data_IF_837266891258
#
_entry.id   IF_837266891258
#
_cell.length_a   1.000
_cell.length_b   1.000
_cell.length_c   1.000
_cell.angle_alpha   90.00
_cell.angle_beta   90.00
_cell.angle_gamma   90.00
#
_symmetry.space_group_name_H-M   'P 1'
#
loop_
_entity.id
_entity.type
_entity.pdbx_description
1 polymer ?
#
# COMPACT_ATOMS: atom_id res chain seq x y z
N UNK A 1 -43.51 -72.90 -19.10
CA UNK A 1 -43.27 -72.48 -20.08
C UNK A 1 -42.80 -70.92 -19.35
N UNK A 2 -42.06 -70.63 -19.03
CA UNK A 2 -41.54 -69.05 -17.79
C UNK A 2 -40.30 -69.11 -18.58
N UNK A 3 -40.31 -67.24 -18.92
CA UNK A 3 -39.13 -66.26 -19.85
C UNK A 3 -38.22 -65.45 -18.36
N UNK A 4 -37.58 -66.04 -17.35
CA UNK A 4 -36.71 -65.33 -16.49
C UNK A 4 -36.25 -64.30 -17.20
N UNK A 5 -36.27 -63.02 -17.25
CA UNK A 5 -35.93 -61.74 -17.84
C UNK A 5 -35.02 -61.05 -16.55
N UNK A 6 -33.62 -61.34 -16.72
CA UNK A 6 -32.46 -60.51 -15.59
C UNK A 6 -32.45 -59.08 -16.36
N UNK A 7 -32.92 -58.44 -15.08
CA UNK A 7 -32.26 -56.67 -15.39
C UNK A 7 -31.46 -56.47 -15.12
N UNK A 8 -29.89 -56.29 -15.42
CA UNK A 8 -29.15 -55.80 -15.45
C UNK A 8 -28.30 -54.26 -14.87
N UNK A 9 -28.71 -53.84 -13.89
CA UNK A 9 -28.75 -52.93 -12.89
C UNK A 9 -27.87 -52.39 -13.18
N UNK A 10 -27.02 -51.28 -14.16
CA UNK A 10 -26.18 -50.31 -13.93
C UNK A 10 -26.21 -49.08 -13.22
N UNK A 11 -25.09 -49.41 -11.91
CA UNK A 11 -25.01 -48.16 -10.89
C UNK A 11 -24.22 -46.92 -12.25
N UNK A 12 -24.35 -45.63 -12.08
CA UNK A 12 -23.97 -44.63 -11.64
C UNK A 12 -23.43 -44.21 -10.61
N UNK A 13 -22.07 -44.51 -10.36
CA UNK A 13 -21.35 -43.50 -9.43
C UNK A 13 -20.65 -42.29 -9.77
N UNK A 14 -21.72 -41.52 -9.54
CA UNK A 14 -21.53 -40.19 -9.48
C UNK A 14 -20.24 -40.11 -8.76
N UNK A 15 -19.11 -39.46 -9.10
CA UNK A 15 -17.74 -38.84 -8.59
C UNK A 15 -18.11 -37.49 -7.74
N UNK A 16 -18.65 -37.60 -6.74
CA UNK A 16 -18.60 -35.97 -6.14
C UNK A 16 -17.11 -35.54 -5.91
N UNK A 17 -16.49 -34.49 -6.81
CA UNK A 17 -15.49 -33.97 -6.56
C UNK A 17 -15.78 -33.05 -5.65
N UNK A 18 -15.54 -32.87 -4.21
CA UNK A 18 -15.87 -32.29 -3.37
C UNK A 18 -14.03 -31.24 -3.66
N UNK A 19 -14.22 -29.87 -4.59
CA UNK A 19 -14.07 -28.74 -4.69
C UNK A 19 -13.68 -28.36 -3.36
N UNK A 20 -12.35 -28.70 -2.14
CA UNK A 20 -12.06 -28.17 -1.39
C UNK A 20 -11.92 -26.71 -1.34
N UNK A 21 -13.25 -25.78 -1.13
CA UNK A 21 -12.89 -24.63 -1.05
C UNK A 21 -11.44 -24.28 -0.24
N UNK A 22 -10.89 -23.70 -1.14
CA UNK A 22 -9.39 -23.27 -0.10
C UNK A 22 -9.84 -22.11 0.63
N UNK A 23 -9.51 -22.69 2.06
CA UNK A 23 -9.68 -21.69 3.13
C UNK A 23 -9.42 -20.32 3.03
N UNK A 24 -10.29 -19.61 2.97
CA UNK A 24 -10.50 -17.66 2.61
C UNK A 24 -9.36 -17.42 3.41
N UNK A 25 -8.62 -16.54 3.11
CA UNK A 25 -8.08 -16.20 3.25
C UNK A 25 -7.89 -15.45 4.83
N UNK A 26 -7.42 -15.51 5.97
CA UNK A 26 -7.98 -14.76 7.06
C UNK A 26 -7.05 -13.60 7.37
N UNK A 27 -7.70 -12.49 7.66
CA UNK A 27 -7.31 -10.94 8.05
C UNK A 27 -7.33 -10.82 9.13
N UNK A 28 -6.37 -10.63 9.86
CA UNK A 28 -6.02 -9.89 11.07
C UNK A 28 -5.76 -8.58 10.88
N UNK A 29 -7.49 -8.13 11.41
CA UNK A 29 -7.29 -6.71 10.77
C UNK A 29 -7.26 -6.18 12.49
N UNK A 30 -6.85 -4.50 11.92
CA UNK A 30 -6.65 -3.98 13.41
C UNK A 30 -8.38 -3.28 13.55
N UNK A 31 -8.94 -3.27 14.66
CA UNK A 31 -9.91 -2.62 15.07
C UNK A 31 -10.45 -1.57 14.67
N UNK A 32 -11.57 -1.42 13.60
CA UNK A 32 -12.08 -0.17 13.16
C UNK A 32 -11.38 -0.49 11.84
N UNK A 33 -10.88 -1.15 11.49
CA UNK A 33 -10.62 -1.17 9.93
C UNK A 33 -11.19 -2.46 9.24
N UNK A 34 -11.42 -2.33 7.77
CA UNK A 34 -12.67 -2.83 6.97
C UNK A 34 -11.71 -4.05 6.14
N UNK A 35 -12.17 -4.80 5.62
CA UNK A 35 -11.07 -5.75 4.95
C UNK A 35 -10.83 -5.07 3.64
N UNK A 36 -9.67 -4.70 3.14
CA UNK A 36 -8.88 -4.14 2.02
C UNK A 36 -10.19 -4.42 0.74
N UNK A 37 -9.62 -4.29 -0.22
CA UNK A 37 -10.39 -4.57 -1.44
C UNK A 37 -9.37 -5.42 -2.42
N UNK A 38 -9.83 -7.07 -2.67
CA UNK A 38 -9.04 -7.64 -3.08
C UNK A 38 -9.61 -7.84 -4.43
N UNK A 39 -8.69 -7.63 -5.65
CA UNK A 39 -9.29 -7.97 -7.16
C UNK A 39 -9.66 -9.42 -7.44
N UNK A 40 -10.88 -9.46 -8.00
CA UNK A 40 -11.39 -10.85 -8.31
C UNK A 40 -10.57 -11.88 -9.12
N UNK A 41 -9.80 -11.43 -9.85
CA UNK A 41 -8.64 -12.42 -10.29
C UNK A 41 -6.95 -12.77 -9.15
N UNK A 42 -7.13 -11.72 -8.70
CA UNK A 42 -6.25 -12.51 -7.63
C UNK A 42 -6.65 -12.39 -5.94
N UNK A 43 -7.62 -13.59 -5.98
CA UNK A 43 -8.23 -13.98 -4.45
C UNK A 43 -6.77 -14.26 -3.47
N UNK A 44 -6.65 -13.88 -2.45
CA UNK A 44 -5.75 -13.67 -1.38
C UNK A 44 -5.59 -15.63 -1.02
N UNK A 45 -4.69 -15.68 -0.44
CA UNK A 45 -4.36 -16.63 0.27
C UNK A 45 -2.54 -16.51 1.12
N UNK A 46 -3.06 -17.40 1.68
CA UNK A 46 -1.47 -17.44 2.62
C UNK A 46 -0.49 -17.95 2.21
N UNK A 47 -0.57 -19.35 1.36
CA UNK A 47 0.51 -18.53 0.51
C UNK A 47 1.28 -17.98 -0.46
N UNK A 48 0.43 -17.00 -0.95
CA UNK A 48 0.68 -16.07 -1.86
C UNK A 48 1.18 -14.90 -1.35
N UNK A 49 0.93 -14.82 0.28
CA UNK A 49 1.19 -13.71 1.14
C UNK A 49 3.12 -14.21 1.46
N UNK A 50 2.59 -15.58 1.43
CA UNK A 50 3.95 -15.99 2.18
C UNK A 50 5.35 -16.05 1.25
N UNK A 51 4.62 -16.69 -0.24
CA UNK A 51 5.55 -16.46 -1.51
C UNK A 51 6.06 -14.93 -2.04
N UNK A 52 4.62 -13.71 -1.88
CA UNK A 52 5.23 -12.09 -1.95
C UNK A 52 6.24 -11.66 -1.30
N UNK A 53 5.78 -12.17 0.21
CA UNK A 53 6.98 -11.86 1.23
C UNK A 53 8.56 -11.86 0.58
N UNK A 54 8.56 -13.29 0.29
CA UNK A 54 9.87 -13.77 -0.43
C UNK A 54 10.28 -12.79 -1.33
N UNK A 55 9.66 -12.96 -2.18
CA UNK A 55 10.22 -12.00 -3.84
C UNK A 55 9.97 -10.45 -3.97
N UNK A 56 9.72 -10.07 -2.59
CA UNK A 56 9.67 -8.54 -2.06
C UNK A 56 10.89 -8.53 -1.55
N UNK A 57 11.80 -9.07 -1.07
CA UNK A 57 13.31 -9.09 -1.10
C UNK A 57 13.97 -9.64 -1.68
N UNK A 58 13.69 -10.53 -3.29
CA UNK A 58 14.37 -11.30 -3.92
C UNK A 58 15.42 -10.17 -5.00
N UNK A 59 16.87 -10.14 -5.27
CA UNK A 59 17.27 -9.39 -6.29
C UNK A 59 17.27 -9.50 -7.60
N UNK A 60 17.14 -11.16 -7.34
CA UNK A 60 16.93 -11.22 -8.65
C UNK A 60 15.60 -10.86 -9.77
N UNK A 61 14.90 -9.69 -8.84
CA UNK A 61 13.21 -9.22 -9.68
C UNK A 61 14.18 -7.53 -10.15
N UNK A 62 15.79 -7.64 -10.41
CA UNK A 62 16.61 -6.36 -10.89
C UNK A 62 17.52 -7.03 -12.10
N UNK A 63 17.28 -5.65 -13.23
CA UNK A 63 18.32 -5.87 -13.79
C UNK A 63 20.15 -6.53 -13.71
N UNK A 64 20.46 -5.32 -12.52
CA UNK A 64 21.55 -6.04 -11.22
C UNK A 64 21.87 -6.96 -10.66
N UNK A 65 20.45 -7.78 -10.42
CA UNK A 65 20.94 -9.01 -9.33
C UNK A 65 21.31 -8.45 -7.96
N UNK A 66 20.60 -7.11 -7.71
CA UNK A 66 21.22 -6.62 -6.66
C UNK A 66 20.44 -5.33 -5.99
N UNK A 67 19.57 -5.35 -6.37
CA UNK A 67 17.49 -4.28 -5.97
C UNK A 67 16.73 -5.19 -5.64
N UNK A 68 15.92 -5.40 -5.08
CA UNK A 68 14.63 -5.62 -4.92
C UNK A 68 13.52 -4.52 -4.45
N UNK A 69 12.20 -4.91 -4.32
CA UNK A 69 11.43 -4.02 -3.83
C UNK A 69 11.71 -3.37 -2.35
N UNK A 70 12.26 -4.45 -1.76
CA UNK A 70 12.86 -3.83 -0.43
C UNK A 70 13.66 -2.05 -0.21
N UNK A 71 14.55 -2.61 -0.94
CA UNK A 71 15.68 -1.78 -1.55
C UNK A 71 15.41 -0.20 -1.68
N UNK A 72 14.05 -0.05 -1.99
CA UNK A 72 13.56 1.42 -2.30
C UNK A 72 12.21 1.28 -0.75
N UNK A 73 11.56 0.23 -0.33
CA UNK A 73 10.96 0.29 0.55
C UNK A 73 11.22 -0.73 1.89
N UNK A 74 12.27 -0.18 2.36
CA UNK A 74 12.67 -0.77 3.22
C UNK A 74 11.56 -1.15 4.81
N UNK A 75 11.38 -2.56 5.12
CA UNK A 75 10.69 -2.49 6.53
C UNK A 75 10.89 -2.04 7.60
N UNK A 76 12.74 -1.56 7.66
CA UNK A 76 13.12 -0.86 9.11
C UNK A 76 12.65 0.98 8.97
N UNK A 77 12.36 0.78 7.89
CA UNK A 77 11.91 2.62 7.55
C UNK A 77 10.35 3.00 7.37
N UNK A 78 9.53 1.94 7.85
CA UNK A 78 8.24 1.88 7.45
C UNK A 78 7.98 2.15 5.55
N UNK A 79 8.92 1.00 5.05
CA UNK A 79 8.55 1.04 3.93
C UNK A 79 8.69 1.92 2.75
N UNK A 80 10.00 2.88 3.73
CA UNK A 80 10.18 4.01 2.41
C UNK A 80 11.92 3.58 2.49
N UNK A 81 12.92 4.68 1.62
CA UNK A 81 13.96 4.48 1.96
C UNK A 81 14.65 5.34 2.66
N UNK A 82 14.01 6.26 3.13
CA UNK A 82 14.46 7.46 3.73
C UNK A 82 15.62 8.42 3.21
N UNK A 83 14.93 8.66 1.42
CA UNK A 83 16.14 9.69 0.74
C UNK A 83 15.08 10.45 0.02
N UNK A 84 15.63 11.69 -0.41
CA UNK A 84 14.13 12.72 -0.95
C UNK A 84 14.28 12.24 -2.08
N UNK A 85 15.04 11.42 -2.94
CA UNK A 85 14.62 10.97 -4.10
C UNK A 85 15.56 9.55 -4.12
N UNK A 86 14.71 8.65 -4.61
CA UNK A 86 14.84 7.00 -4.86
C UNK A 86 15.91 6.60 -5.96
N UNK A 87 16.97 5.55 -5.55
CA UNK A 87 17.73 5.52 -7.05
C UNK A 87 17.27 3.67 -7.46
N UNK A 88 17.53 3.70 -8.91
CA UNK A 88 16.93 2.73 -9.79
C UNK A 88 18.35 1.58 -9.81
N UNK A 89 18.23 0.58 -9.75
CA UNK A 89 19.06 -0.64 -9.67
C UNK A 89 20.25 -0.44 -10.30
N UNK A 90 20.09 0.49 -11.75
CA UNK A 90 21.99 1.17 -12.44
C UNK A 90 22.12 2.53 -11.46
N UNK A 91 21.48 2.86 -10.30
CA UNK A 91 22.12 3.97 -10.00
C UNK A 91 21.21 5.06 -9.99
N UNK A 92 20.90 5.57 -11.56
CA UNK A 92 19.87 6.38 -11.92
C UNK A 92 18.85 7.19 -10.46
N UNK A 93 19.10 8.62 -10.34
CA UNK A 93 18.39 9.00 -9.33
C UNK A 93 16.85 9.52 -10.25
N UNK A 94 15.82 9.19 -9.34
CA UNK A 94 14.52 9.27 -9.66
C UNK A 94 14.04 10.16 -9.43
N UNK A 95 13.00 10.78 -10.25
CA UNK A 95 12.12 12.18 -9.27
C UNK A 95 11.51 11.81 -8.49
N UNK A 96 11.00 11.29 -7.67
CA UNK A 96 9.93 11.01 -6.91
C UNK A 96 10.51 10.50 -5.39
N UNK A 97 10.20 10.55 -4.34
CA UNK A 97 10.70 9.62 -3.09
C UNK A 97 10.18 8.64 -2.98
N UNK A 98 10.07 7.72 -2.58
CA UNK A 98 9.44 6.38 -2.14
C UNK A 98 8.24 6.28 -1.30
N UNK A 99 7.28 6.44 -1.34
CA UNK A 99 6.04 6.04 -0.86
C UNK A 99 6.13 5.15 0.22
N UNK A 100 5.59 5.32 1.45
CA UNK A 100 5.25 3.83 2.14
C UNK A 100 4.53 2.91 1.22
N UNK A 101 4.86 1.68 2.37
CA UNK A 101 3.35 0.74 1.42
C UNK A 101 2.73 0.30 2.32
N UNK A 102 2.52 0.96 3.74
CA UNK A 102 1.74 0.72 5.08
C UNK A 102 0.43 1.31 4.25
N UNK A 103 -0.65 0.34 4.53
CA UNK A 103 -2.06 0.85 4.11
C UNK A 103 -2.20 1.06 2.43
N UNK A 104 -1.16 0.44 1.73
CA UNK A 104 -1.46 0.66 0.21
C UNK A 104 -2.86 0.36 -0.49
N UNK A 105 -3.73 -0.78 0.19
CA UNK A 105 -3.97 -1.30 0.25
C UNK A 105 -5.37 -0.56 0.20
N UNK A 106 -5.94 0.48 0.71
CA UNK A 106 -6.68 1.44 1.03
C UNK A 106 -6.89 2.59 0.10
N UNK A 107 -5.60 2.75 -0.49
CA UNK A 107 -5.61 4.04 -1.34
C UNK A 107 -6.09 3.41 -2.80
N UNK A 108 -7.45 4.32 -3.35
CA UNK A 108 -7.90 4.63 -4.01
C UNK A 108 -7.10 5.03 -5.16
N UNK A 109 -5.78 5.02 -5.25
CA UNK A 109 -5.34 5.35 -6.52
C UNK A 109 -3.37 5.33 -6.28
N UNK A 110 -2.78 4.70 -6.56
CA UNK A 110 -1.27 4.41 -6.83
C UNK A 110 -0.37 4.71 -7.15
N UNK A 111 0.71 5.49 -6.95
CA UNK A 111 1.98 6.55 -6.62
C UNK A 111 1.43 7.85 -6.68
N UNK A 112 2.32 8.60 -7.49
CA UNK A 112 2.02 10.15 -6.93
C UNK A 112 1.00 10.66 -8.04
N UNK A 113 1.29 10.58 -9.44
CA UNK A 113 0.58 11.84 -10.28
C UNK A 113 -0.40 11.09 -11.32
N UNK A 114 -0.50 9.09 -10.96
CA UNK A 114 -0.99 8.25 -11.79
C UNK A 114 -2.39 8.50 -11.16
N UNK A 115 -3.71 8.80 -11.90
CA UNK A 115 -4.91 8.42 -11.27
C UNK A 115 -5.53 7.04 -11.91
N UNK A 116 -4.79 6.42 -13.07
CA UNK A 116 -5.25 5.16 -13.45
C UNK A 116 -4.38 3.87 -12.69
N UNK A 117 -3.94 3.98 -11.72
CA UNK A 117 -2.91 3.19 -11.16
C UNK A 117 -4.16 2.45 -9.79
N UNK A 118 -4.76 1.76 -9.94
CA UNK A 118 -6.06 1.75 -8.60
C UNK A 118 -5.69 -0.19 -8.16
N UNK A 119 -5.01 -0.56 -8.92
CA UNK A 119 -4.62 -1.75 -8.24
C UNK A 119 -2.76 -2.21 -7.92
N UNK A 120 -2.57 -2.47 -6.92
CA UNK A 120 -1.19 -3.03 -6.83
C UNK A 120 -0.73 -3.66 -7.83
N UNK A 121 -1.31 -4.41 -8.51
CA UNK A 121 -1.13 -5.56 -9.35
C UNK A 121 -0.81 -4.78 -10.47
N UNK A 122 -1.18 -3.65 -11.09
CA UNK A 122 -0.89 -2.92 -11.87
C UNK A 122 0.12 -1.64 -11.57
N UNK A 123 0.04 -0.81 -10.53
CA UNK A 123 0.94 -0.15 -10.45
C UNK A 123 2.51 -0.29 -10.79
N UNK A 124 2.88 -2.16 -9.97
CA UNK A 124 4.24 -2.54 -9.52
C UNK A 124 4.44 -2.90 -11.12
N UNK A 125 3.91 -2.76 -12.33
CA UNK A 125 4.33 -2.53 -13.36
C UNK A 125 5.09 -1.70 -13.56
N UNK A 126 4.77 -0.65 -13.52
CA UNK A 126 6.07 0.57 -13.40
C UNK A 126 7.55 0.36 -13.08
N UNK A 127 7.50 0.31 -11.44
CA UNK A 127 8.64 -0.08 -11.18
C UNK A 127 9.43 -1.41 -11.80
N UNK A 128 8.84 -2.23 -12.23
CA UNK A 128 9.45 -3.52 -12.83
C UNK A 128 10.03 -3.07 -14.28
N UNK A 129 9.17 -2.51 -15.14
CA UNK A 129 9.51 -2.64 -16.53
C UNK A 129 9.60 -0.76 -17.33
N UNK A 130 9.27 -0.26 -16.63
CA UNK A 130 9.52 1.45 -16.86
C UNK A 130 11.40 1.33 -16.96
N UNK A 131 11.41 1.79 -18.71
CA UNK A 131 12.38 2.55 -18.96
C UNK A 131 13.09 3.88 -18.54
N UNK A 132 12.06 4.54 -18.37
CA UNK A 132 11.87 5.81 -18.02
C UNK A 132 11.24 6.07 -17.28
N UNK A 133 11.57 6.80 -15.61
CA UNK A 133 12.67 6.21 -15.01
C UNK A 133 12.94 5.21 -14.79
N UNK A 134 14.23 4.19 -15.19
CA UNK A 134 14.51 3.12 -15.00
C UNK A 134 14.30 3.11 -13.42
N UNK A 135 13.65 1.89 -12.76
CA UNK A 135 14.03 1.40 -11.28
C UNK A 135 14.50 0.29 -11.02
N UNK A 136 13.77 -0.93 -11.46
CA UNK A 136 14.15 -2.03 -11.32
C UNK A 136 14.91 -2.97 -13.05
N UNK A 137 14.00 -2.19 -14.12
CA UNK A 137 14.81 -2.49 -15.38
C UNK A 137 14.25 -4.01 -16.30
N UNK A 138 13.60 -4.67 -16.09
CA UNK A 138 13.59 -5.88 -16.50
C UNK A 138 12.29 -6.10 -17.57
N UNK A 139 12.24 -4.83 -18.33
CA UNK A 139 11.40 -4.90 -19.41
C UNK A 139 12.37 -5.56 -20.51
N UNK A 140 11.44 -6.77 -21.33
CA UNK A 140 12.01 -7.32 -21.99
C UNK A 140 12.73 -9.10 -21.56
N UNK A 141 13.15 -8.36 -19.85
CA UNK A 141 14.06 -9.94 -19.51
C UNK A 141 13.03 -10.56 -18.75
N UNK A 142 11.68 -10.42 -18.88
CA UNK A 142 10.67 -11.35 -17.99
C UNK A 142 11.18 -13.01 -17.83
N UNK A 143 11.34 -13.32 -19.02
CA UNK A 143 11.71 -14.97 -19.50
C UNK A 143 12.96 -15.36 -18.63
N UNK A 144 14.07 -14.57 -18.47
CA UNK A 144 15.17 -14.34 -18.05
C UNK A 144 14.74 -14.88 -16.37
N UNK A 145 14.61 -13.81 -15.86
CA UNK A 145 14.22 -14.11 -14.45
C UNK A 145 13.24 -14.85 -13.91
N UNK A 146 11.83 -15.25 -15.00
CA UNK A 146 11.32 -16.71 -14.44
C UNK A 146 11.98 -17.72 -14.78
N UNK A 147 13.00 -18.06 -15.34
CA UNK A 147 14.19 -19.15 -15.24
C UNK A 147 14.72 -19.08 -14.25
N UNK A 148 15.31 -17.87 -13.87
CA UNK A 148 16.02 -17.84 -12.79
C UNK A 148 15.01 -18.03 -11.25
N UNK A 149 13.84 -17.94 -11.27
CA UNK A 149 13.06 -18.58 -10.12
C UNK A 149 12.81 -20.13 -10.09
N UNK A 150 12.48 -20.34 -11.51
CA UNK A 150 11.83 -21.79 -11.59
C UNK A 150 13.75 -22.56 -11.30
N UNK A 151 14.65 -22.08 -11.19
CA UNK A 151 16.18 -23.14 -11.13
C UNK A 151 16.03 -23.26 -9.48
N UNK A 152 15.58 -22.39 -8.79
CA UNK A 152 15.29 -22.19 -6.99
C UNK A 152 14.20 -23.44 -6.91
N UNK A 153 14.28 -24.69 -6.28
CA UNK A 153 13.34 -25.69 -6.62
C UNK A 153 12.84 -25.36 -4.86
N UNK A 154 12.93 -24.72 -3.92
CA UNK A 154 12.00 -23.99 -2.85
C UNK A 154 11.20 -22.93 -3.66
N UNK A 155 11.87 -21.83 -4.34
CA UNK A 155 10.51 -20.41 -5.16
C UNK A 155 9.63 -21.24 -6.04
N UNK A 156 9.95 -22.77 -6.42
CA UNK A 156 9.31 -23.58 -7.32
C UNK A 156 8.09 -24.15 -6.59
N UNK A 157 8.42 -24.68 -5.52
CA UNK A 157 7.49 -25.82 -4.64
C UNK A 157 6.84 -24.27 -4.22
N UNK A 158 7.13 -23.28 -3.88
CA UNK A 158 6.07 -21.70 -3.30
C UNK A 158 4.90 -21.49 -4.37
N UNK A 159 5.86 -21.15 -5.44
CA UNK A 159 4.83 -20.88 -6.86
C UNK A 159 4.09 -22.01 -6.87
N UNK A 160 3.92 -23.34 -6.86
CA UNK A 160 3.24 -24.46 -6.76
C UNK A 160 1.70 -24.36 -5.76
N UNK A 161 1.92 -23.77 -4.75
CA UNK A 161 1.54 -23.80 -3.60
C UNK A 161 0.62 -22.56 -3.48
N UNK A 162 1.03 -21.24 -4.22
CA UNK A 162 0.46 -20.53 -4.49
C UNK A 162 -0.34 -19.88 -5.27
N UNK A 163 -0.26 -20.90 -6.58
CA UNK A 163 -0.78 -21.11 -7.72
C UNK A 163 -1.54 -22.23 -7.82
N UNK A 164 -2.22 -23.15 -7.49
CA UNK A 164 -2.09 -24.59 -7.49
C UNK A 164 -3.30 -24.58 -9.16
N UNK A 165 -3.96 -23.82 -9.26
CA UNK A 165 -4.52 -24.16 -10.41
C UNK A 165 -3.97 -24.04 -12.14
N UNK A 166 -2.98 -23.72 -12.16
CA UNK A 166 -1.66 -23.20 -13.18
C UNK A 166 -0.67 -24.54 -13.36
N UNK A 167 -0.19 -25.83 -14.30
CA UNK A 167 0.98 -26.20 -14.40
C UNK A 167 1.95 -25.14 -14.29
N UNK A 168 2.37 -24.48 -14.93
CA UNK A 168 3.50 -23.51 -14.81
C UNK A 168 3.11 -22.10 -14.01
N UNK A 169 3.50 -22.46 -12.64
CA UNK A 169 3.30 -20.87 -12.08
C UNK A 169 3.98 -20.11 -12.26
N UNK A 170 5.17 -20.77 -12.30
CA UNK A 170 6.46 -19.99 -12.03
C UNK A 170 6.42 -18.21 -13.57
N UNK A 171 5.83 -17.30 -13.35
CA UNK A 171 5.78 -16.18 -14.38
C UNK A 171 5.78 -15.02 -13.77
N UNK A 172 5.95 -13.92 -14.10
CA UNK A 172 6.49 -12.54 -13.80
C UNK A 172 4.63 -11.83 -13.57
N UNK A 173 3.88 -12.29 -14.34
CA UNK A 173 2.35 -11.91 -13.74
C UNK A 173 1.96 -12.77 -12.14
N UNK A 174 1.84 -14.59 -11.77
CA UNK A 174 2.10 -14.57 -10.43
C UNK A 174 3.53 -14.02 -9.89
N UNK A 175 4.36 -13.74 -9.82
CA UNK A 175 5.67 -12.68 -9.17
C UNK A 175 4.45 -11.46 -8.94
N UNK A 176 3.81 -10.31 -10.10
CA UNK A 176 3.12 -9.64 -9.31
C UNK A 176 2.24 -9.50 -8.18
N UNK A 177 0.95 -11.18 -8.80
CA UNK A 177 -0.01 -11.48 -7.67
C UNK A 177 0.89 -11.67 -6.60
N UNK A 178 1.30 -12.39 -5.99
CA UNK A 178 2.12 -12.96 -5.06
C UNK A 178 2.36 -11.66 -4.21
N UNK A 179 3.44 -10.80 -4.70
CA UNK A 179 4.23 -10.00 -3.95
C UNK A 179 2.58 -9.18 -3.62
N UNK A 180 1.88 -8.76 -4.70
CA UNK A 180 0.69 -7.40 -4.24
C UNK A 180 0.10 -8.12 -3.03
N UNK A 181 -0.29 -9.45 -3.06
CA UNK A 181 -1.09 -9.99 -1.69
C UNK A 181 -0.19 -10.14 -0.23
N UNK A 182 0.49 -9.83 -0.77
CA UNK A 182 1.86 -9.54 0.44
C UNK A 182 1.59 -8.16 0.82
N UNK A 183 1.96 -7.19 -0.01
CA UNK A 183 1.75 -5.07 0.31
C UNK A 183 0.14 -5.64 0.94
N UNK A 184 -0.88 -5.96 0.77
CA UNK A 184 -2.29 -5.89 1.20
C UNK A 184 -2.35 -6.26 2.23
N UNK A 185 -1.27 -7.35 2.81
CA UNK A 185 -1.05 -7.37 4.70
C UNK A 185 0.17 -6.05 5.18
N UNK A 186 0.39 -5.68 5.10
CA UNK A 186 1.38 -4.10 5.30
C UNK A 186 0.33 -3.51 5.84
N UNK A 187 0.24 -3.50 7.12
CA UNK A 187 -0.97 -2.57 8.11
C UNK A 187 -0.42 -2.23 9.07
N UNK A 188 -0.66 -0.39 8.88
CA UNK A 188 -0.25 0.52 9.94
C UNK A 188 -1.78 1.03 10.82
N UNK A 189 -2.39 0.10 12.24
CA UNK A 189 -3.51 0.45 12.73
C UNK A 189 -3.71 0.40 14.00
N UNK A 190 -2.38 0.40 14.84
CA UNK A 190 -2.80 0.18 16.16
C UNK A 190 -1.48 1.32 17.25
N UNK A 191 -1.72 2.36 16.65
CA UNK A 191 -1.43 3.88 17.34
C UNK A 191 -2.11 4.22 18.60
N UNK A 192 -1.41 4.94 18.56
CA UNK A 192 -2.09 5.98 19.85
C UNK A 192 -3.42 6.51 19.71
N UNK A 193 -3.29 7.24 18.24
CA UNK A 193 -4.80 7.86 17.90
C UNK A 193 -5.29 6.53 17.81
N UNK A 194 -5.81 5.17 16.79
CA UNK A 194 -6.48 4.02 16.32
C UNK A 194 -6.77 3.75 18.46
N UNK A 195 -5.76 3.73 19.30
CA UNK A 195 -6.30 3.02 20.06
C UNK A 195 -7.27 4.11 20.98
N UNK A 196 -6.97 5.17 20.78
CA UNK A 196 -7.76 5.87 21.45
C UNK A 196 -9.87 6.25 20.56
N UNK A 197 -9.65 6.39 19.28
CA UNK A 197 -11.01 5.92 18.59
C UNK A 197 -11.53 4.81 18.39
N UNK A 198 -10.49 3.61 18.04
CA UNK A 198 -11.29 2.18 17.74
C UNK A 198 -11.42 1.47 18.98
N UNK A 199 -10.47 1.40 20.23
CA UNK A 199 -10.45 0.52 21.19
C UNK A 199 -11.34 1.22 22.69
N UNK A 200 -11.36 2.65 22.57
CA UNK A 200 -11.91 3.06 23.98
C UNK A 200 -10.90 3.49 24.92
N UNK A 201 -9.62 3.52 24.43
CA UNK A 201 -8.42 3.72 25.17
C UNK A 201 -8.69 5.66 25.62
N UNK A 202 -9.57 6.13 26.31
CA UNK A 202 -8.91 7.35 26.69
C UNK A 202 -8.09 8.32 26.87
N UNK A 203 -7.03 7.32 27.76
CA UNK A 203 -5.36 7.56 27.88
C UNK A 203 -4.43 7.69 26.84
N UNK A 204 -4.98 6.97 25.67
CA UNK A 204 -4.21 7.08 24.65
C UNK A 204 -3.04 7.96 24.16
N UNK A 205 -4.10 9.32 24.20
CA UNK A 205 -3.44 10.48 23.69
C UNK A 205 -3.58 11.50 24.88
N UNK A 206 -2.56 12.26 24.78
CA UNK A 206 -2.03 13.06 25.81
C UNK A 206 -2.99 14.27 25.62
N UNK A 207 -3.66 15.37 26.17
CA UNK A 207 -4.30 16.42 26.65
C UNK A 207 -4.31 17.50 25.07
N UNK A 208 -2.73 17.63 25.07
CA UNK A 208 -1.95 17.98 23.64
C UNK A 208 -2.50 17.61 22.34
N UNK A 209 -1.86 16.64 22.29
CA UNK A 209 -2.52 15.54 21.16
C UNK A 209 -4.29 15.39 20.59
N UNK A 210 -4.93 15.64 21.88
CA UNK A 210 -6.28 15.73 21.53
C UNK A 210 -6.85 17.17 21.08
N UNK A 211 -6.01 18.02 21.42
CA UNK A 211 -5.99 19.73 21.28
C UNK A 211 -6.02 19.55 19.35
N UNK A 212 -4.47 19.25 19.34
CA UNK A 212 -4.28 18.70 18.09
C UNK A 212 -5.08 18.13 17.23
N UNK A 213 -5.54 16.97 17.38
CA UNK A 213 -6.54 16.22 17.09
C UNK A 213 -7.73 17.37 16.54
N UNK A 214 -8.28 17.87 17.51
CA UNK A 214 -9.46 18.83 17.50
C UNK A 214 -9.28 19.66 16.21
N UNK A 215 -8.16 20.20 16.14
CA UNK A 215 -7.38 21.08 15.07
C UNK A 215 -7.35 20.51 13.52
N UNK A 216 -6.64 19.24 13.81
CA UNK A 216 -6.73 18.57 12.23
C UNK A 216 -8.21 17.99 11.98
N UNK A 217 -9.15 18.15 12.37
CA UNK A 217 -10.44 17.78 11.96
C UNK A 217 -11.13 19.13 11.93
N UNK A 218 -11.04 20.10 12.26
CA UNK A 218 -12.12 21.62 12.48
C UNK A 218 -11.41 22.14 10.81
N UNK A 219 -12.30 22.83 10.40
CA UNK A 219 -12.09 24.43 9.51
C UNK A 219 -10.84 24.90 9.97
N UNK A 220 -10.35 25.31 11.79
CA UNK A 220 -9.72 26.18 11.98
C UNK A 220 -8.21 25.30 11.02
N UNK A 221 -8.27 24.39 11.53
CA UNK A 221 -6.80 23.73 10.90
C UNK A 221 -7.34 23.09 9.25
N UNK A 222 -8.46 22.76 8.56
CA UNK A 222 -8.30 22.76 7.54
C UNK A 222 -7.78 21.16 6.94
N UNK A 223 -6.76 20.07 7.86
CA UNK A 223 -6.12 19.26 7.31
C UNK A 223 -7.02 18.02 6.71
N UNK A 224 -8.32 18.18 7.42
CA UNK A 224 -9.26 16.79 7.01
C UNK A 224 -9.69 16.52 5.94
N UNK A 225 -9.87 18.15 5.34
CA UNK A 225 -10.30 18.28 3.88
C UNK A 225 -9.69 17.25 2.79
N UNK A 226 -8.27 17.14 2.84
CA UNK A 226 -7.66 16.57 1.82
C UNK A 226 -7.20 15.00 3.11
N UNK A 227 -6.70 15.12 3.79
CA UNK A 227 -6.10 14.24 4.47
C UNK A 227 -7.21 13.51 5.57
N UNK A 228 -8.35 13.20 5.32
CA UNK A 228 -8.99 12.35 5.49
C UNK A 228 -9.30 10.99 5.96
N UNK A 229 -10.59 10.63 6.55
CA UNK A 229 -10.98 8.71 6.23
C UNK A 229 -9.65 7.88 7.22
N UNK A 230 -9.74 6.52 7.11
CA UNK A 230 -9.23 6.00 8.09
C UNK A 230 -7.32 5.86 7.61
N UNK A 231 -6.92 6.25 6.38
CA UNK A 231 -5.61 5.92 6.24
C UNK A 231 -5.42 7.64 6.22
N UNK A 232 -5.96 8.65 6.21
CA UNK A 232 -5.11 10.18 6.48
C UNK A 232 -4.64 10.32 4.76
N UNK A 233 -5.21 9.69 4.13
CA UNK A 233 -4.92 9.94 2.61
C UNK A 233 -6.50 10.37 1.43
N UNK A 234 -7.43 10.93 2.11
CA UNK A 234 -9.06 11.29 1.84
C UNK A 234 -9.54 9.90 1.52
N UNK A 235 -10.17 9.59 0.66
CA UNK A 235 -11.29 8.62 0.40
C UNK A 235 -10.64 7.72 0.68
N UNK A 236 -10.98 6.19 1.15
CA UNK A 236 -10.14 4.55 1.04
C UNK A 236 -11.15 4.22 0.14
N UNK A 237 -10.24 2.91 -0.35
CA UNK A 237 -10.84 1.55 -1.00
C UNK A 237 -10.66 0.49 0.08
N UNK A 238 -12.21 -0.10 -0.21
CA UNK A 238 -12.25 -1.11 0.94
C UNK A 238 -12.96 -2.11 0.37
N UNK A 239 -13.45 -3.47 0.62
CA UNK A 239 -14.37 -4.77 0.34
C UNK A 239 -15.47 -4.13 -0.08
N UNK A 240 -16.59 -3.19 0.59
CA UNK A 240 -17.91 -2.32 0.44
C UNK A 240 -17.70 -1.07 -0.81
N UNK A 241 -16.23 -0.51 -1.06
CA UNK A 241 -16.28 1.35 -1.38
C UNK A 241 -15.12 0.77 -2.48
N UNK A 242 -14.94 -0.30 -3.43
CA UNK A 242 -14.31 -0.44 -4.42
C UNK A 242 -13.99 0.78 -5.45
N UNK A 243 -15.20 2.25 -5.16
CA UNK A 243 -14.66 2.38 -6.32
C UNK A 243 -14.69 4.10 -5.66
N UNK A 244 -14.12 4.33 -4.59
CA UNK A 244 -13.72 5.32 -3.92
C UNK A 244 -12.58 6.12 -4.68
N UNK A 245 -12.74 7.65 -4.84
CA UNK A 245 -11.87 8.06 -5.53
C UNK A 245 -10.50 8.72 -5.03
N UNK A 246 -9.18 9.04 -5.24
CA UNK A 246 -8.47 9.70 -4.84
C UNK A 246 -8.69 10.83 -4.67
N UNK A 247 -8.00 11.49 -3.82
CA UNK A 247 -7.59 13.17 -3.67
C UNK A 247 -6.39 13.49 -4.03
N UNK A 248 -6.75 14.66 -5.15
CA UNK A 248 -5.01 15.06 -5.46
C UNK A 248 -5.19 16.71 -4.99
N UNK A 249 -4.38 17.30 -5.02
CA UNK A 249 -4.41 18.54 -4.12
C UNK A 249 -2.79 18.94 -5.14
N UNK A 250 -2.71 20.08 -5.68
CA UNK A 250 -1.46 21.05 -5.84
C UNK A 250 -0.81 21.67 -4.60
N UNK A 251 0.19 21.23 -4.18
CA UNK A 251 1.17 21.95 -2.44
C UNK A 251 1.81 22.90 -3.13
N UNK A 252 1.80 23.63 -4.07
CA UNK A 252 2.84 24.83 -4.38
C UNK A 252 3.69 24.37 -5.54
N UNK A 253 3.18 23.47 -6.46
CA UNK A 253 4.31 22.82 -7.37
C UNK A 253 3.93 23.33 -8.80
N UNK A 254 2.63 23.63 -8.82
CA UNK A 254 2.10 23.48 -10.34
C UNK A 254 1.27 22.42 -10.70
N UNK A 255 1.23 21.15 -9.85
CA UNK A 255 0.94 19.97 -10.07
C UNK A 255 0.40 19.07 -8.99
N UNK A 256 -1.01 18.71 -9.57
CA UNK A 256 -1.51 18.42 -8.27
C UNK A 256 -0.96 16.36 -7.91
N UNK A 257 -0.64 16.21 -7.28
CA UNK A 257 -0.18 15.23 -6.84
C UNK A 257 -1.43 14.11 -5.74
N UNK A 258 -1.33 13.03 -5.47
CA UNK A 258 -1.90 12.10 -4.84
C UNK A 258 -2.07 12.83 -3.39
N UNK A 259 -3.38 13.34 -2.61
CA UNK A 259 -2.66 13.14 -1.22
C UNK A 259 -2.13 11.79 -0.47
N UNK A 260 -0.89 11.83 0.18
CA UNK A 260 -0.59 10.58 0.77
C UNK A 260 -1.07 10.53 2.03
N UNK A 261 -0.76 8.94 2.64
CA UNK A 261 -1.45 8.81 3.89
C UNK A 261 -0.50 9.71 4.70
N UNK A 262 -0.62 9.91 6.56
CA UNK A 262 -0.23 10.45 6.96
C UNK A 262 0.34 9.71 8.30
N UNK A 263 -0.13 8.28 7.84
CA UNK A 263 0.21 7.44 8.97
C UNK A 263 1.99 7.32 8.96
N UNK A 264 2.66 6.59 10.05
CA UNK A 264 4.25 6.16 10.29
C UNK A 264 4.93 7.51 10.15
N UNK A 265 4.16 8.67 9.88
CA UNK A 265 4.90 9.78 9.30
C UNK A 265 6.45 10.53 10.24
N UNK A 266 6.25 9.92 11.47
CA UNK A 266 8.17 10.12 12.12
C UNK A 266 8.95 9.17 11.45
N UNK A 267 8.33 8.36 10.70
CA UNK A 267 9.56 7.47 10.16
C UNK A 267 9.98 7.34 8.55
N UNK A 268 9.03 8.75 8.20
CA UNK A 268 9.13 8.45 6.67
C UNK A 268 9.53 9.41 6.33
N UNK A 269 10.16 10.44 7.07
CA UNK A 269 10.82 11.68 6.48
C UNK A 269 11.82 11.34 5.28
N UNK A 270 12.37 12.10 4.08
CA UNK A 270 11.85 13.61 4.01
C UNK A 270 10.48 13.21 3.24
N UNK A 271 9.67 14.58 3.53
CA UNK A 271 8.48 14.39 3.14
C UNK A 271 8.21 15.31 1.54
N UNK A 272 6.55 14.97 1.22
CA UNK A 272 6.54 16.13 -0.08
C UNK A 272 7.12 14.64 -1.22
N UNK A 273 6.68 14.52 -2.44
CA UNK A 273 6.43 13.82 -3.68
C UNK A 273 8.32 13.77 -3.79
N UNK A 274 8.59 14.69 -3.39
CA UNK A 274 10.04 15.10 -4.26
C UNK A 274 10.70 15.09 -2.69
N UNK A 275 10.53 14.96 -1.66
CA UNK A 275 11.57 14.81 -0.80
C UNK A 275 11.97 16.19 -0.29
N UNK A 276 11.13 17.25 -0.63
CA UNK A 276 11.83 18.81 -0.07
C UNK A 276 12.02 18.73 1.09
N UNK A 277 11.18 18.51 1.98
CA UNK A 277 11.12 19.16 3.72
C UNK A 277 11.86 17.75 4.63
N UNK A 278 12.84 17.95 5.10
CA UNK A 278 13.25 17.32 6.44
C UNK A 278 12.41 16.97 7.40
N UNK A 279 11.86 18.05 7.99
CA UNK A 279 11.01 17.76 8.98
C UNK A 279 9.91 18.51 8.81
N UNK A 280 8.94 17.85 9.85
CA UNK A 280 7.81 18.44 9.96
C UNK A 280 6.91 19.97 10.05
N UNK A 281 8.16 20.21 11.09
CA UNK A 281 8.16 21.89 10.84
C UNK A 281 8.17 22.70 10.11
N UNK A 282 9.06 22.29 8.92
CA UNK A 282 9.31 22.39 8.00
C UNK A 282 8.18 22.36 6.94
N UNK A 283 7.43 21.29 6.94
CA UNK A 283 6.03 21.11 5.86
C UNK A 283 4.80 22.20 6.60
N UNK A 284 5.19 21.92 7.84
CA UNK A 284 3.79 23.03 8.39
C UNK A 284 3.97 24.76 8.12
N UNK A 285 5.52 25.10 8.53
CA UNK A 285 5.75 26.38 7.73
C UNK A 285 4.77 26.21 5.82
N UNK A 286 5.38 25.01 5.55
CA UNK A 286 5.72 25.61 4.01
C UNK A 286 3.27 25.80 3.79
N UNK A 287 2.40 24.69 4.20
CA UNK A 287 1.28 24.98 4.24
C UNK A 287 0.49 26.17 4.87
N UNK A 288 1.57 26.71 6.18
CA UNK A 288 1.11 28.33 6.26
C UNK A 288 1.03 29.17 5.07
N UNK A 289 2.36 29.24 5.00
CA UNK A 289 2.61 30.10 3.23
C UNK A 289 1.75 30.27 2.31
N UNK A 290 1.08 28.70 2.11
CA UNK A 290 0.17 28.25 1.00
C UNK A 290 -1.25 28.61 1.55
N UNK A 291 -1.32 28.80 2.65
CA UNK A 291 -2.67 28.95 3.45
C UNK A 291 -2.59 30.36 3.33
N UNK A 292 -2.12 31.43 2.97
CA UNK A 292 -1.62 33.08 2.50
C UNK A 292 -1.76 33.27 1.16
N UNK A 293 -1.86 32.25 0.40
CA UNK A 293 -1.45 32.43 -0.90
C UNK A 293 -2.58 32.73 -1.53
N UNK A 294 -3.11 33.41 -2.41
CA UNK A 294 -4.69 33.34 -2.97
C UNK A 294 -4.50 32.33 -4.20
N UNK A 295 -3.13 33.01 -4.65
CA UNK A 295 -3.23 31.22 -5.93
C UNK A 295 -3.08 30.17 -5.57
N UNK A 296 -2.97 29.42 -4.40
CA UNK A 296 -2.73 28.45 -3.82
C UNK A 296 -4.46 27.60 -3.88
N UNK A 297 -4.46 26.49 -3.75
CA UNK A 297 -5.71 25.56 -3.66
C UNK A 297 -6.75 26.36 -2.47
N UNK A 298 -7.82 26.30 -3.47
CA UNK A 298 -8.68 26.83 -1.91
C UNK A 298 -8.79 26.35 -0.61
N UNK A 299 -8.57 24.83 -0.67
CA UNK A 299 -8.38 23.74 0.30
C UNK A 299 -8.09 24.18 1.43
N UNK A 300 -6.69 25.07 1.10
CA UNK A 300 -5.74 24.87 2.04
C UNK A 300 -6.08 26.49 2.68
N UNK A 301 -6.97 27.29 2.10
CA UNK A 301 -6.94 28.97 2.65
C UNK A 301 -7.59 28.81 3.90
N UNK A 302 -6.96 29.00 4.68
CA UNK A 302 -7.61 29.56 6.27
C UNK A 302 -6.77 30.19 7.25
N UNK A 303 -6.99 30.86 8.50
CA UNK A 303 -6.05 31.87 9.16
C UNK A 303 -4.58 31.10 9.91
N UNK A 304 -4.01 31.78 9.86
CA UNK A 304 -2.91 31.42 10.54
C UNK A 304 -2.84 30.65 11.81
N UNK A 305 -2.01 29.34 11.89
CA UNK A 305 -2.30 28.71 13.52
C UNK A 305 -1.51 29.54 14.31
N UNK A 306 -1.66 29.51 15.57
CA UNK A 306 -0.67 30.17 16.36
C UNK A 306 0.39 28.80 16.47
N UNK A 307 1.71 29.20 17.62
CA UNK A 307 2.69 28.97 18.07
C UNK A 307 2.49 27.31 18.46
N UNK A 308 1.30 27.47 19.87
CA UNK A 308 0.79 26.39 20.55
C UNK A 308 -0.07 25.38 19.92
N UNK A 309 -1.19 25.94 19.35
CA UNK A 309 -1.61 25.09 18.43
C UNK A 309 -1.02 24.46 17.23
N UNK A 310 0.07 24.81 16.85
CA UNK A 310 0.71 24.12 15.65
C UNK A 310 2.35 22.95 16.36
N UNK A 311 2.23 23.44 17.97
CA UNK A 311 2.83 22.57 18.42
C UNK A 311 1.95 21.34 18.64
N UNK A 312 0.49 21.63 19.08
CA UNK A 312 -0.38 20.64 19.18
C UNK A 312 -1.16 19.68 18.15
N UNK A 313 -1.07 20.32 17.30
CA UNK A 313 -0.66 19.97 15.61
C UNK A 313 0.20 19.01 15.53
N UNK A 314 1.75 19.09 15.66
CA UNK A 314 2.66 18.41 15.48
C UNK A 314 2.60 16.63 16.44
N UNK A 315 2.55 17.30 17.97
CA UNK A 315 2.03 16.45 18.51
C UNK A 315 1.32 15.46 18.25
N UNK A 316 0.14 15.55 17.64
CA UNK A 316 -1.32 14.89 17.29
C UNK A 316 -0.84 13.98 15.76
N UNK A 317 0.04 14.61 14.59
CA UNK A 317 0.50 14.14 13.74
C UNK A 317 1.30 12.84 14.44
N UNK A 318 2.52 12.82 15.20
CA UNK A 318 2.87 12.26 15.95
C UNK A 318 2.49 10.72 16.60
N UNK A 319 1.53 11.13 16.83
CA UNK A 319 0.36 9.97 17.38
C UNK A 319 -0.62 9.04 16.38
N UNK A 320 -0.05 9.29 14.90
CA UNK A 320 -0.65 8.66 14.07
C UNK A 320 0.45 7.31 13.19
N UNK A 321 1.40 7.39 13.95
CA UNK A 321 2.72 6.06 14.04
C UNK A 321 2.45 5.18 15.18
N UNK A 322 2.28 3.48 14.85
CA UNK A 322 2.42 2.59 15.44
C UNK A 322 3.86 2.46 16.08
N UNK A 323 4.83 3.10 15.50
CA UNK A 323 6.09 2.87 16.18
C UNK A 323 7.05 4.12 16.95
N UNK A 324 7.55 4.05 17.90
CA UNK A 324 8.40 5.31 19.01
C UNK A 324 9.73 4.88 18.64
#
# INVERSE_FOLDING_TARGET
MGANGFALGVALAALVVTAQAADAYRWELPRGFPEPAVPADNPMSAAKVALGSRLFADPRLSVTGRYSCASCHDPGRAFTDGRDRSRGATGAVLALNAPTLLNAAYNASLGWHDTGNTTLERQMRGPLFNDHPQELGLAGREAEVERALLADDSLRAAFTAAFPETDAPVTMDNTIRAIAAYERTLLSASSPFDRYVFSGDHGALSDQQKVGMDIFFSDRGGCARCHGGINFAGDWVDREHPQAKAVFADTGTGEAVRVPTLRELTATAPYMHDGRFATLDAVLDHYEKLAADPAADARLRRSPLTTEERAALREFLGSLSDRR
#
